data_IF_601513754504
#
_entry.id   IF_601513754504
#
_cell.length_a   1.000
_cell.length_b   1.000
_cell.length_c   1.000
_cell.angle_alpha   90.00
_cell.angle_beta   90.00
_cell.angle_gamma   90.00
#
_symmetry.space_group_name_H-M   'P 1'
#
loop_
_entity.id
_entity.type
_entity.pdbx_description
1 polymer ?
#
# COMPACT_ATOMS: atom_id res chain seq x y z
N UNK A 1 -5.99 14.66 -33.30
CA UNK A 1 -6.67 15.50 -31.69
C UNK A 1 -7.34 16.54 -32.55
N UNK A 2 -8.06 16.73 -32.06
CA UNK A 2 -9.67 17.72 -32.52
C UNK A 2 -8.84 19.24 -32.73
N UNK A 3 -9.16 20.78 -33.04
CA UNK A 3 -9.06 22.07 -32.75
C UNK A 3 -9.30 22.47 -31.64
N UNK A 4 -10.12 22.29 -31.06
CA UNK A 4 -10.49 22.38 -29.66
C UNK A 4 -9.48 21.55 -28.52
N UNK A 5 -9.10 20.71 -28.61
CA UNK A 5 -7.96 20.06 -27.76
C UNK A 5 -6.79 20.72 -27.93
N UNK A 6 -6.05 21.34 -29.04
CA UNK A 6 -4.53 21.93 -29.59
C UNK A 6 -4.82 23.13 -28.84
N UNK A 7 -6.23 24.27 -28.97
CA UNK A 7 -6.00 25.48 -28.32
C UNK A 7 -6.16 25.12 -27.09
N UNK A 8 -6.82 24.49 -26.58
CA UNK A 8 -6.61 23.63 -25.06
C UNK A 8 -5.13 24.09 -24.41
N UNK A 9 -4.46 23.19 -24.83
CA UNK A 9 -3.00 23.14 -24.74
C UNK A 9 -1.70 24.05 -25.10
N UNK A 10 -2.26 25.17 -26.15
CA UNK A 10 -1.68 25.81 -26.46
C UNK A 10 -1.98 27.74 -25.21
N UNK A 11 -3.42 27.30 -24.91
CA UNK A 11 -3.94 28.31 -23.71
C UNK A 11 -2.94 27.77 -22.36
N UNK A 12 -3.36 26.91 -21.80
CA UNK A 12 -2.37 25.83 -21.04
C UNK A 12 -1.00 26.10 -20.91
N UNK A 13 -0.12 26.10 -21.53
CA UNK A 13 0.65 26.61 -22.15
C UNK A 13 1.25 27.88 -21.95
N UNK A 14 0.63 28.89 -22.48
CA UNK A 14 0.49 30.29 -22.15
C UNK A 14 1.40 30.72 -20.72
N UNK A 15 -0.26 29.76 -20.18
CA UNK A 15 -0.35 30.16 -18.57
C UNK A 15 0.80 29.68 -17.66
N UNK A 16 1.73 28.74 -18.56
CA UNK A 16 2.86 27.74 -17.49
C UNK A 16 4.25 28.88 -18.10
N UNK A 17 4.05 29.26 -19.24
CA UNK A 17 4.91 30.47 -19.39
C UNK A 17 5.04 31.79 -18.13
N UNK A 18 4.06 31.80 -17.81
CA UNK A 18 3.83 32.97 -16.78
C UNK A 18 4.16 32.87 -15.67
N UNK A 19 4.53 31.50 -15.36
CA UNK A 19 5.10 31.53 -13.49
C UNK A 19 6.29 31.29 -13.40
N UNK A 20 6.45 31.74 -11.64
CA UNK A 20 8.07 31.73 -11.37
C UNK A 20 8.71 30.77 -11.77
N UNK A 21 9.92 31.06 -12.00
CA UNK A 21 11.48 30.33 -12.29
C UNK A 21 11.37 29.05 -11.35
N UNK A 22 11.18 29.13 -10.29
CA UNK A 22 11.02 27.49 -9.39
C UNK A 22 10.56 26.78 -9.85
N UNK A 23 9.03 27.06 -10.19
CA UNK A 23 7.76 26.36 -10.87
C UNK A 23 8.28 26.66 -11.98
N UNK A 24 8.80 27.00 -13.26
CA UNK A 24 9.38 26.26 -14.62
C UNK A 24 10.33 25.67 -13.97
N UNK A 25 11.18 25.27 -13.46
CA UNK A 25 12.41 24.53 -13.34
C UNK A 25 11.75 23.16 -12.94
N UNK A 26 10.83 23.17 -12.15
CA UNK A 26 10.56 21.89 -11.89
C UNK A 26 9.00 21.63 -13.00
N UNK A 27 8.58 22.18 -13.72
CA UNK A 27 7.82 21.96 -14.66
C UNK A 27 8.87 21.59 -15.64
N UNK A 28 10.47 21.74 -16.06
CA UNK A 28 10.78 21.40 -16.88
C UNK A 28 11.48 19.84 -16.18
N UNK A 29 11.69 19.63 -14.85
CA UNK A 29 11.93 17.95 -14.48
C UNK A 29 10.77 17.02 -14.47
N UNK A 30 9.33 17.42 -14.47
CA UNK A 30 8.40 16.31 -14.75
C UNK A 30 8.24 16.17 -16.22
N UNK A 31 8.10 17.01 -17.45
CA UNK A 31 7.59 16.85 -18.98
C UNK A 31 9.20 16.09 -19.96
N UNK A 32 10.44 16.40 -19.12
CA UNK A 32 11.39 15.52 -19.70
C UNK A 32 11.95 16.13 -21.60
N UNK A 33 11.59 17.38 -21.95
CA UNK A 33 11.05 17.54 -23.45
C UNK A 33 10.08 17.17 -23.85
N UNK A 34 9.21 16.94 -23.28
CA UNK A 34 7.88 16.70 -23.83
C UNK A 34 6.52 17.69 -23.11
N UNK A 35 6.88 18.59 -22.96
CA UNK A 35 6.16 19.58 -22.63
C UNK A 35 4.69 19.47 -23.22
N UNK A 36 3.87 19.11 -23.91
CA UNK A 36 2.66 19.22 -24.34
C UNK A 36 2.40 18.14 -24.09
N UNK A 37 2.79 16.94 -24.18
CA UNK A 37 2.10 15.44 -23.62
C UNK A 37 1.92 16.00 -21.97
N UNK A 38 3.14 16.38 -21.50
CA UNK A 38 2.62 16.83 -19.82
C UNK A 38 1.38 17.65 -19.61
N UNK A 39 1.17 18.97 -20.21
CA UNK A 39 -0.23 19.24 -20.30
C UNK A 39 -1.26 18.54 -20.77
N UNK A 40 -1.11 18.16 -21.99
CA UNK A 40 -2.33 17.02 -21.97
C UNK A 40 -2.72 15.87 -21.21
N UNK A 41 -2.02 15.44 -20.31
CA UNK A 41 -2.25 14.63 -18.65
C UNK A 41 -3.12 15.42 -17.79
N UNK A 42 -2.41 17.01 -17.58
CA UNK A 42 -3.43 17.45 -16.76
C UNK A 42 -4.50 18.48 -17.56
N UNK A 43 -5.00 18.34 -18.67
CA UNK A 43 -6.07 18.74 -19.12
C UNK A 43 -7.47 17.68 -19.31
N UNK A 44 -6.55 16.13 -19.46
CA UNK A 44 -7.69 15.28 -19.52
C UNK A 44 -7.66 15.24 -18.10
N UNK A 45 -7.00 14.94 -17.36
CA UNK A 45 -7.51 15.21 -16.01
C UNK A 45 -8.67 15.27 -15.40
N UNK A 46 -8.52 16.59 -15.70
CA UNK A 46 -9.52 17.70 -15.39
C UNK A 46 -10.56 18.05 -16.84
N UNK A 47 -11.04 16.50 -17.64
CA UNK A 47 -11.86 16.87 -18.44
C UNK A 47 -11.92 18.03 -19.84
N UNK A 48 -10.33 18.54 -19.74
CA UNK A 48 -10.20 19.78 -20.65
C UNK A 48 -10.20 21.13 -20.07
N UNK A 49 -10.72 21.17 -19.01
CA UNK A 49 -11.25 22.46 -18.28
C UNK A 49 -9.48 23.16 -18.14
N UNK A 50 -9.57 24.17 -18.71
CA UNK A 50 -7.59 24.95 -18.82
C UNK A 50 -7.91 25.52 -16.88
N UNK A 51 -8.90 26.06 -16.37
CA UNK A 51 -8.64 26.65 -15.12
C UNK A 51 -8.13 25.51 -14.43
N UNK A 52 -9.40 23.78 -14.44
CA UNK A 52 -8.80 23.36 -13.20
C UNK A 52 -7.82 22.47 -13.29
N UNK A 53 -7.06 22.13 -14.99
CA UNK A 53 -6.01 22.14 -14.92
C UNK A 53 -4.99 22.59 -14.60
N UNK A 54 -5.11 24.07 -15.24
CA UNK A 54 -4.22 24.68 -14.73
C UNK A 54 -3.50 24.65 -13.35
N UNK A 55 -4.83 25.06 -12.25
CA UNK A 55 -5.04 24.54 -10.74
C UNK A 55 -3.91 23.39 -10.38
N UNK A 56 -4.23 22.44 -11.18
CA UNK A 56 -3.94 20.93 -10.59
C UNK A 56 -2.78 21.00 -10.81
N UNK A 57 -2.19 21.54 -11.87
CA UNK A 57 -0.62 21.26 -12.17
C UNK A 57 0.20 22.64 -11.44
N UNK A 58 -0.57 23.61 -10.95
CA UNK A 58 0.30 24.43 -10.16
C UNK A 58 0.01 24.18 -8.58
N UNK A 59 -0.51 23.36 -8.31
CA UNK A 59 -0.74 22.35 -6.77
C UNK A 59 0.13 21.50 -7.29
N UNK A 60 0.16 20.21 -8.14
CA UNK A 60 1.79 19.44 -8.43
C UNK A 60 2.72 20.19 -8.32
N UNK A 61 3.34 21.28 -8.84
CA UNK A 61 4.52 21.72 -9.11
C UNK A 61 4.94 22.26 -7.32
N UNK A 62 3.63 22.97 -6.64
CA UNK A 62 4.15 23.89 -5.74
C UNK A 62 4.54 22.38 -4.50
N UNK A 63 3.75 21.41 -4.78
CA UNK A 63 3.68 20.02 -3.59
C UNK A 63 5.11 19.79 -4.48
N UNK A 64 5.85 19.71 -5.23
CA UNK A 64 6.98 19.09 -5.75
C UNK A 64 8.08 19.86 -5.29
N UNK A 65 7.95 21.26 -5.02
CA UNK A 65 8.58 22.24 -4.23
C UNK A 65 8.90 22.03 -2.80
N UNK A 66 7.67 22.46 -2.13
CA UNK A 66 7.62 21.93 -0.92
C UNK A 66 7.91 20.60 0.06
N UNK A 67 8.00 19.79 -0.81
CA UNK A 67 8.04 18.25 -0.63
C UNK A 67 9.92 17.98 -1.57
N UNK A 68 10.31 19.00 -2.07
CA UNK A 68 12.19 18.40 -2.54
C UNK A 68 11.58 16.96 -2.94
N UNK A 69 10.39 17.21 -3.91
CA UNK A 69 10.35 15.72 -5.10
C UNK A 69 11.40 15.79 -6.15
N UNK A 70 11.54 16.48 -6.57
CA UNK A 70 12.92 16.81 -7.50
C UNK A 70 14.21 16.43 -7.24
N UNK A 71 14.75 16.36 -6.09
CA UNK A 71 15.72 15.39 -5.62
C UNK A 71 15.78 14.32 -4.82
N UNK A 72 14.58 13.50 -4.81
CA UNK A 72 13.97 12.38 -3.82
C UNK A 72 14.98 11.32 -4.21
N UNK A 73 14.65 11.40 -5.74
CA UNK A 73 15.96 10.18 -5.74
C UNK A 73 17.93 10.23 -5.44
N UNK A 74 17.84 11.38 -5.14
CA UNK A 74 19.37 11.33 -4.08
C UNK A 74 19.34 11.26 -2.74
N UNK A 75 17.77 10.79 -2.08
CA UNK A 75 17.57 10.86 -0.91
C UNK A 75 17.14 9.39 -0.74
N UNK A 76 18.13 8.56 -0.45
CA UNK A 76 18.21 7.13 -0.10
C UNK A 76 17.43 6.75 1.27
N UNK A 77 16.89 5.75 1.29
CA UNK A 77 16.38 5.59 2.24
C UNK A 77 17.37 4.64 3.53
N UNK A 78 17.72 5.41 4.79
CA UNK A 78 19.25 4.46 5.33
C UNK A 78 18.02 4.08 6.86
N UNK A 79 18.49 3.27 6.95
CA UNK A 79 19.97 1.80 6.78
C UNK A 79 19.09 1.24 5.58
N UNK A 80 20.11 0.54 5.16
CA UNK A 80 20.01 -0.51 4.17
C UNK A 80 18.90 -1.53 3.99
N UNK A 81 19.24 -1.80 5.34
CA UNK A 81 17.95 -3.26 6.07
C UNK A 81 16.85 -2.28 6.04
N UNK A 82 16.45 -1.36 6.46
CA UNK A 82 15.09 -0.14 6.46
C UNK A 82 14.80 -0.20 5.26
N UNK A 83 15.43 -0.15 3.61
CA UNK A 83 15.33 -0.16 2.50
C UNK A 83 14.34 -1.53 2.11
N UNK A 84 15.38 -2.56 2.39
CA UNK A 84 14.73 -4.03 2.43
C UNK A 84 13.56 -4.32 2.99
N UNK A 85 13.62 -3.94 4.42
CA UNK A 85 12.27 -4.03 5.09
C UNK A 85 11.08 -3.79 4.14
N UNK A 86 11.07 -2.58 3.76
CA UNK A 86 10.21 -1.72 3.29
C UNK A 86 10.11 -2.21 1.55
N UNK A 87 10.65 -3.08 0.64
CA UNK A 87 10.88 -3.61 -0.62
C UNK A 87 9.91 -4.97 -0.43
N UNK A 88 11.19 -5.50 0.83
CA UNK A 88 9.73 -6.96 0.85
C UNK A 88 8.35 -6.80 1.49
N UNK A 89 8.10 -5.61 1.72
CA UNK A 89 6.72 -5.70 2.36
C UNK A 89 5.82 -5.37 1.90
N UNK A 90 6.27 -3.93 0.78
CA UNK A 90 5.58 -3.34 -0.33
C UNK A 90 5.68 -3.48 -1.99
N UNK A 91 5.27 -4.90 -1.92
CA UNK A 91 5.55 -5.64 -3.11
C UNK A 91 4.98 -4.66 -4.24
N UNK A 92 5.91 -4.54 -5.30
CA UNK A 92 5.40 -3.82 -6.47
C UNK A 92 7.34 -3.76 -7.10
N UNK A 93 6.61 -4.62 -8.26
CA UNK A 93 8.23 -4.49 -8.99
C UNK A 93 7.75 -3.95 -10.56
N UNK A 94 9.00 -4.43 -11.41
CA UNK A 94 8.19 -4.36 -13.23
C UNK A 94 8.91 -5.51 -13.92
N UNK A 95 7.85 -5.97 -14.25
CA UNK A 95 8.43 -7.65 -14.67
C UNK A 95 8.57 -7.43 -16.49
N UNK A 96 8.51 -6.17 -17.10
CA UNK A 96 9.47 -6.22 -18.09
C UNK A 96 8.11 -4.97 -19.47
N UNK A 97 7.82 -4.81 -20.51
CA UNK A 97 7.09 -4.26 -21.17
C UNK A 97 5.66 -4.69 -22.02
N UNK A 98 4.99 -3.98 -22.07
CA UNK A 98 3.91 -4.17 -23.51
C UNK A 98 4.65 -4.54 -24.78
N UNK A 99 3.71 -5.19 -25.74
CA UNK A 99 4.36 -5.60 -27.30
C UNK A 99 4.47 -4.26 -27.80
N UNK A 100 3.86 -2.94 -27.42
CA UNK A 100 3.59 -1.72 -28.07
C UNK A 100 4.82 -0.74 -27.03
N UNK A 101 5.90 -1.45 -25.98
CA UNK A 101 6.71 -0.85 -25.36
C UNK A 101 6.15 -0.29 -23.81
N UNK A 102 4.94 -0.26 -23.29
CA UNK A 102 4.80 0.16 -22.33
C UNK A 102 5.18 -0.05 -20.73
N UNK A 103 6.15 0.16 -20.09
CA UNK A 103 6.89 -0.81 -18.82
C UNK A 103 5.22 -1.23 -18.32
N UNK A 104 5.44 -2.69 -17.89
CA UNK A 104 4.66 -3.42 -17.07
C UNK A 104 4.74 -4.02 -15.49
N UNK A 105 4.16 -2.78 -15.09
CA UNK A 105 4.37 -2.51 -13.07
C UNK A 105 3.46 -3.66 -12.54
N UNK A 106 4.09 -4.49 -11.63
CA UNK A 106 3.50 -5.75 -10.76
C UNK A 106 2.94 -5.10 -9.45
N UNK A 107 2.21 -5.22 -9.38
CA UNK A 107 2.05 -5.19 -7.21
C UNK A 107 1.40 -6.15 -7.09
N UNK A 108 1.82 -6.47 -5.49
CA UNK A 108 1.26 -7.57 -4.60
C UNK A 108 0.70 -6.71 -3.89
N UNK A 109 -0.85 -6.85 -4.03
CA UNK A 109 -1.98 -6.04 -3.81
C UNK A 109 -2.14 -6.80 -2.17
N UNK A 110 -2.34 -8.19 -2.06
CA UNK A 110 -3.34 -8.79 -1.13
C UNK A 110 -1.92 -9.19 -0.51
N UNK A 111 -0.60 -9.49 -0.35
CA UNK A 111 0.77 -9.86 0.10
C UNK A 111 0.96 -8.63 0.34
N UNK A 112 1.00 -7.26 0.40
CA UNK A 112 1.69 -6.78 0.51
C UNK A 112 1.01 -5.64 2.03
N UNK A 113 2.37 -5.82 3.11
CA UNK A 113 1.91 -5.81 4.93
C UNK A 113 2.18 -4.36 5.23
N UNK A 114 3.14 -3.53 4.35
CA UNK A 114 2.96 -2.56 5.02
C UNK A 114 3.42 -2.44 6.92
N UNK A 115 4.44 -3.75 6.84
CA UNK A 115 4.05 -3.49 8.75
C UNK A 115 5.63 -3.36 9.33
N UNK A 116 6.39 -2.77 8.24
CA UNK A 116 7.74 -2.71 8.38
C UNK A 116 8.31 -1.18 8.69
N UNK A 117 7.71 -0.42 9.03
CA UNK A 117 8.30 1.18 8.41
C UNK A 117 7.33 2.34 9.04
N UNK A 118 7.34 3.14 9.33
CA UNK A 118 6.12 4.45 9.08
C UNK A 118 5.63 4.49 7.90
N UNK A 119 4.33 4.86 7.62
CA UNK A 119 3.46 5.53 6.64
C UNK A 119 4.51 6.45 4.97
N UNK A 120 5.34 7.44 6.37
CA UNK A 120 6.25 8.30 5.63
C UNK A 120 7.55 7.60 4.62
N UNK A 121 7.54 5.90 5.03
CA UNK A 121 8.43 5.67 4.27
C UNK A 121 7.99 4.99 3.18
N UNK A 122 6.91 3.97 3.17
CA UNK A 122 6.40 3.64 2.20
C UNK A 122 5.69 5.05 1.19
N UNK A 123 5.63 5.90 1.21
CA UNK A 123 5.02 6.65 0.74
C UNK A 123 6.53 7.28 -0.16
N UNK A 124 7.37 7.45 0.50
CA UNK A 124 8.95 8.00 -0.20
C UNK A 124 9.25 6.92 -0.68
N UNK A 125 9.44 5.40 -0.46
CA UNK A 125 9.42 4.51 -1.41
C UNK A 125 8.52 4.15 -2.79
N UNK A 126 7.18 5.04 -2.55
CA UNK A 126 6.48 4.95 -3.42
C UNK A 126 6.67 6.04 -4.83
N UNK A 127 6.66 7.48 -4.09
CA UNK A 127 7.46 8.68 -5.40
C UNK A 127 8.59 7.95 -5.81
N UNK A 128 9.55 7.56 -5.04
CA UNK A 128 11.11 6.99 -5.60
C UNK A 128 10.85 5.90 -6.66
N UNK A 129 9.91 5.05 -6.69
CA UNK A 129 9.50 4.22 -7.86
C UNK A 129 8.65 5.23 -8.88
N UNK A 130 7.82 5.78 -8.50
CA UNK A 130 7.35 6.69 -9.33
C UNK A 130 8.44 7.83 -10.34
N UNK A 131 9.22 8.52 -9.68
CA UNK A 131 9.94 9.01 -10.26
C UNK A 131 11.18 8.33 -10.93
N UNK A 132 11.28 7.57 -10.53
CA UNK A 132 12.42 6.30 -11.41
C UNK A 132 11.56 6.08 -12.85
N UNK A 133 10.76 5.92 -12.66
CA UNK A 133 9.84 5.19 -13.63
C UNK A 133 9.66 6.11 -14.75
N UNK A 134 9.33 7.69 -14.17
CA UNK A 134 8.93 8.68 -14.90
C UNK A 134 10.24 9.72 -15.43
N UNK A 135 11.58 9.25 -15.05
CA UNK A 135 12.35 9.79 -15.16
C UNK A 135 13.70 9.02 -16.22
N UNK A 136 13.37 7.78 -15.81
CA UNK A 136 14.47 6.91 -15.92
C UNK A 136 14.04 5.64 -17.16
N UNK A 137 13.01 5.05 -16.73
CA UNK A 137 12.37 4.26 -17.41
C UNK A 137 11.48 4.18 -18.29
N UNK A 138 10.86 5.44 -18.34
CA UNK A 138 9.81 5.94 -19.79
C UNK A 138 10.79 7.09 -20.89
N UNK A 139 11.39 7.52 -20.66
CA UNK A 139 12.57 8.36 -21.64
C UNK A 139 13.32 7.26 -22.49
N UNK A 140 13.81 6.59 -21.48
CA UNK A 140 14.44 4.89 -22.09
C UNK A 140 13.81 4.26 -23.24
N UNK A 141 12.77 4.25 -22.97
CA UNK A 141 11.44 3.38 -23.31
C UNK A 141 10.84 3.97 -24.33
N UNK A 142 10.69 5.29 -24.30
CA UNK A 142 10.68 6.27 -25.68
C UNK A 142 11.97 6.13 -26.91
N UNK A 143 13.01 6.25 -26.28
CA UNK A 143 13.99 6.04 -27.46
C UNK A 143 14.17 4.74 -28.06
N UNK A 144 13.77 3.88 -26.89
CA UNK A 144 13.97 2.25 -27.73
C UNK A 144 13.10 2.26 -28.73
N UNK A 145 11.81 2.60 -28.48
CA UNK A 145 10.21 2.34 -29.25
C UNK A 145 10.84 3.47 -30.60
N UNK A 146 11.44 4.73 -30.69
CA UNK A 146 11.26 5.54 -31.59
C UNK A 146 10.01 6.54 -31.66
N UNK A 147 9.45 6.37 -30.31
CA UNK A 147 8.41 7.64 -30.18
C UNK A 147 7.72 7.92 -28.62
N UNK A 148 7.29 8.45 -28.24
CA UNK A 148 6.67 8.60 -27.10
C UNK A 148 5.92 7.87 -25.98
N UNK A 149 6.50 7.52 -25.28
CA UNK A 149 6.45 6.41 -24.01
C UNK A 149 5.42 6.91 -22.80
N UNK A 150 5.26 7.64 -22.27
CA UNK A 150 4.87 8.34 -21.17
C UNK A 150 3.57 7.66 -20.28
N UNK A 151 3.37 6.54 -20.16
CA UNK A 151 2.10 5.61 -19.74
C UNK A 151 3.18 4.67 -19.38
N UNK A 152 2.27 3.73 -18.33
CA UNK A 152 2.40 2.21 -18.18
C UNK A 152 1.14 1.43 -17.76
N UNK A 153 1.38 -0.30 -18.21
CA UNK A 153 0.10 -0.92 -17.67
C UNK A 153 0.48 -1.30 -16.34
N UNK A 154 -0.58 -1.62 -15.21
CA UNK A 154 -0.09 -2.05 -13.81
C UNK A 154 -0.60 -3.20 -13.91
N UNK A 155 -0.58 -4.42 -13.23
CA UNK A 155 -0.94 -5.83 -13.26
C UNK A 155 -1.24 -5.97 -11.27
N UNK A 156 -2.00 -6.05 -11.22
CA UNK A 156 -2.47 -6.05 -9.51
C UNK A 156 -3.17 -7.56 -8.87
N UNK A 157 -1.74 -8.33 -8.41
CA UNK A 157 -1.83 -9.24 -8.10
C UNK A 157 -2.92 -9.63 -6.33
N UNK A 158 -3.77 -9.85 -6.27
CA UNK A 158 -4.85 -9.81 -5.22
C UNK A 158 -4.95 -11.17 -4.63
N UNK A 159 -4.16 -11.79 -4.40
CA UNK A 159 -3.75 -13.24 -3.84
C UNK A 159 -3.52 -12.66 -2.56
N UNK A 160 -3.96 -13.51 -1.97
CA UNK A 160 -3.63 -13.69 0.16
C UNK A 160 -4.33 -12.33 0.51
N UNK A 161 -5.03 -11.92 -0.29
CA UNK A 161 -5.92 -10.39 0.40
C UNK A 161 -6.88 -10.59 1.41
N UNK A 162 -7.29 -10.33 2.29
CA UNK A 162 -7.41 -10.46 3.67
C UNK A 162 -8.40 -9.36 4.15
N UNK A 163 -9.73 -9.76 4.23
CA UNK A 163 -10.74 -8.74 4.79
C UNK A 163 -10.56 -7.49 5.97
N UNK A 164 -9.34 -7.77 6.55
CA UNK A 164 -9.20 -7.70 7.95
C UNK A 164 -7.80 -6.04 7.65
N UNK A 165 -7.57 -5.58 6.29
CA UNK A 165 -6.43 -5.13 6.27
C UNK A 165 -6.96 -3.43 6.25
N UNK A 166 -7.28 -3.37 7.46
CA UNK A 166 -7.70 -1.46 7.54
C UNK A 166 -6.51 -0.86 7.44
N UNK A 167 -5.55 -1.06 7.95
CA UNK A 167 -4.36 -0.41 8.18
C UNK A 167 -3.93 -0.30 6.61
N UNK A 168 -3.72 -1.01 6.02
CA UNK A 168 -3.38 -1.37 4.64
C UNK A 168 -4.19 -0.25 3.76
N UNK A 169 -5.57 -0.27 3.99
CA UNK A 169 -6.41 0.73 3.44
C UNK A 169 -5.81 2.09 3.48
N UNK A 170 -5.31 2.51 4.81
CA UNK A 170 -5.17 4.11 5.08
C UNK A 170 -4.06 4.11 3.71
N UNK A 171 -3.02 3.35 4.23
CA UNK A 171 -1.64 3.69 3.42
C UNK A 171 -1.97 3.34 2.02
N UNK A 172 -3.28 2.31 1.69
CA UNK A 172 -3.35 2.71 -0.05
C UNK A 172 -4.09 4.01 -0.68
N UNK A 173 -5.07 4.16 0.60
CA UNK A 173 -5.65 5.75 0.30
C UNK A 173 -4.59 6.79 -0.25
N UNK A 174 -3.74 6.76 0.73
CA UNK A 174 -2.55 7.77 0.95
C UNK A 174 -1.81 7.83 -0.43
N UNK A 175 -1.73 6.49 -0.82
CA UNK A 175 -0.60 6.41 -1.88
C UNK A 175 -1.49 6.55 -3.53
N UNK A 176 -3.11 6.07 -3.40
CA UNK A 176 -3.48 7.02 -4.02
C UNK A 176 -3.96 8.10 -4.80
N UNK A 177 -3.99 9.02 -3.69
CA UNK A 177 -4.01 10.30 -3.48
C UNK A 177 -2.83 10.76 -3.99
N UNK A 178 -2.15 10.87 -3.72
CA UNK A 178 -0.53 11.52 -4.53
C UNK A 178 -0.21 10.81 -5.89
N UNK A 179 -0.65 9.23 -6.37
CA UNK A 179 -0.83 9.41 -7.52
C UNK A 179 -2.16 10.10 -8.15
N UNK A 180 -3.08 10.26 -7.69
CA UNK A 180 -4.18 10.89 -8.90
C UNK A 180 -4.10 12.38 -8.53
N UNK A 181 -3.40 13.41 -7.78
CA UNK A 181 -2.67 14.64 -7.35
C UNK A 181 -1.30 15.08 -8.33
N UNK A 182 -0.48 14.04 -7.93
CA UNK A 182 0.63 14.28 -8.94
C UNK A 182 1.32 13.90 -9.64
N UNK A 183 1.16 12.85 -10.62
CA UNK A 183 0.64 11.52 -11.17
C UNK A 183 -0.28 11.42 -12.40
N UNK A 184 -0.82 11.86 -12.62
CA UNK A 184 -2.20 12.17 -13.09
C UNK A 184 -1.98 11.52 -14.96
N UNK A 185 -2.78 10.00 -15.44
CA UNK A 185 -2.71 9.86 -16.49
C UNK A 185 -1.08 9.37 -16.83
N UNK A 186 -0.48 8.96 -15.81
CA UNK A 186 0.75 7.55 -15.66
C UNK A 186 0.43 6.43 -16.16
N UNK A 187 -1.52 5.92 -16.09
CA UNK A 187 -1.45 4.60 -15.86
C UNK A 187 -2.63 4.33 -17.13
N UNK A 188 -2.34 3.31 -18.39
CA UNK A 188 -3.08 3.14 -19.38
C UNK A 188 -4.06 2.33 -19.14
N UNK A 189 -3.68 1.02 -18.13
CA UNK A 189 -4.93 -0.13 -17.70
C UNK A 189 -4.04 -0.74 -16.63
N UNK A 190 -4.98 -0.80 -15.22
CA UNK A 190 -4.73 -1.74 -14.58
C UNK A 190 -5.89 -3.06 -14.78
N UNK A 191 -4.71 -4.39 -14.90
CA UNK A 191 -5.44 -5.54 -14.93
C UNK A 191 -5.34 -6.01 -13.22
N UNK A 192 -6.86 -6.03 -12.97
CA UNK A 192 -6.77 -7.12 -11.67
C UNK A 192 -7.15 -8.81 -11.77
N UNK A 193 -5.58 -9.47 -10.93
CA UNK A 193 -5.80 -10.48 -11.05
C UNK A 193 -5.67 -11.85 -9.83
N UNK A 194 -6.22 -12.96 -9.90
CA UNK A 194 -6.13 -13.68 -8.85
C UNK A 194 -7.37 -13.32 -7.85
N UNK A 195 -8.08 -12.13 -8.16
CA UNK A 195 -9.21 -11.69 -7.64
C UNK A 195 -10.28 -12.99 -6.74
N UNK A 196 -10.35 -12.47 -5.35
CA UNK A 196 -10.99 -13.79 -4.41
C UNK A 196 -12.25 -13.41 -5.16
N UNK A 197 -13.31 -14.63 -5.59
CA UNK A 197 -14.63 -14.60 -5.65
C UNK A 197 -15.33 -13.08 -4.74
N UNK A 198 -14.83 -12.98 -3.96
CA UNK A 198 -15.58 -12.14 -3.32
C UNK A 198 -15.22 -10.71 -3.35
N UNK A 199 -14.40 -10.50 -4.25
CA UNK A 199 -13.94 -8.95 -4.88
C UNK A 199 -14.55 -8.96 -5.98
N UNK A 200 -15.38 -9.31 -6.99
CA UNK A 200 -15.98 -9.42 -8.28
C UNK A 200 -17.22 -8.71 -7.26
N UNK A 201 -17.99 -9.15 -6.16
CA UNK A 201 -19.22 -8.82 -5.59
C UNK A 201 -18.50 -7.24 -4.76
N UNK A 202 -17.71 -7.18 -4.40
CA UNK A 202 -17.20 -5.34 -4.18
C UNK A 202 -16.87 -4.86 -4.98
N UNK A 203 -16.51 -5.06 -6.42
CA UNK A 203 -16.27 -4.60 -7.61
C UNK A 203 -17.68 -3.91 -8.64
N UNK A 204 -18.66 -4.90 -8.34
CA UNK A 204 -19.99 -4.67 -8.92
C UNK A 204 -20.42 -3.46 -7.67
N UNK A 205 -20.31 -2.85 -6.78
CA UNK A 205 -20.76 -2.03 -5.58
C UNK A 205 -19.67 -1.14 -6.15
N UNK A 206 -18.71 -0.93 -5.99
CA UNK A 206 -17.56 0.32 -6.24
C UNK A 206 -17.60 0.83 -7.53
N UNK A 207 -17.73 -0.08 -8.49
CA UNK A 207 -17.45 0.28 -10.17
C UNK A 207 -18.57 1.45 -10.78
N UNK A 208 -20.03 1.20 -10.14
CA UNK A 208 -21.03 2.36 -10.54
C UNK A 208 -20.56 3.48 -10.12
N UNK A 209 -19.83 4.00 -8.95
CA UNK A 209 -19.28 5.00 -8.16
C UNK A 209 -18.09 5.72 -8.90
N UNK A 210 -17.54 4.87 -9.53
CA UNK A 210 -15.87 5.66 -10.39
C UNK A 210 -16.51 6.04 -11.31
N UNK A 211 -15.87 7.22 -11.81
CA UNK A 211 -15.63 8.45 -13.07
C UNK A 211 -15.57 7.07 -14.50
N UNK A 212 -16.18 7.74 -15.29
CA UNK A 212 -16.25 6.87 -16.07
C UNK A 212 -14.97 6.73 -17.06
N UNK A 213 -13.73 7.06 -16.68
CA UNK A 213 -12.57 7.40 -17.34
C UNK A 213 -11.91 6.08 -16.19
N UNK A 214 -11.73 5.83 -15.50
CA UNK A 214 -11.32 5.23 -13.89
C UNK A 214 -12.19 3.85 -14.18
N UNK A 215 -13.12 3.98 -14.84
CA UNK A 215 -14.00 2.35 -15.01
C UNK A 215 -13.34 1.69 -16.26
N UNK A 216 -12.90 2.45 -17.39
CA UNK A 216 -12.80 2.11 -18.45
C UNK A 216 -10.98 1.57 -18.43
N UNK A 217 -10.02 1.96 -17.29
CA UNK A 217 -9.13 1.59 -17.19
C UNK A 217 -8.87 0.49 -16.42
N UNK A 218 -9.64 0.13 -15.78
CA UNK A 218 -9.89 -1.11 -15.11
C UNK A 218 -10.48 -1.79 -15.10
N UNK A 219 -9.54 -3.36 -15.74
CA UNK A 219 -9.96 -4.28 -15.96
C UNK A 219 -9.72 -5.51 -15.23
N UNK A 220 -10.65 -6.40 -14.60
CA UNK A 220 -10.22 -7.34 -13.57
C UNK A 220 -10.86 -9.01 -14.20
N UNK A 221 -9.35 -9.50 -14.46
CA UNK A 221 -9.62 -10.30 -15.06
C UNK A 221 -9.94 -11.94 -14.25
N UNK A 222 -10.06 -13.18 -15.50
CA UNK A 222 -10.20 -14.30 -14.83
C UNK A 222 -9.06 -14.91 -14.08
N UNK A 223 -9.24 -15.89 -12.91
CA UNK A 223 -7.88 -16.38 -12.51
C UNK A 223 -6.51 -15.44 -12.41
N UNK A 224 -5.27 -16.05 -12.96
CA UNK A 224 -4.26 -15.43 -13.34
C UNK A 224 -4.01 -14.44 -14.44
N UNK A 225 -4.86 -14.38 -14.50
CA UNK A 225 -5.18 -13.63 -16.26
C UNK A 225 -4.40 -13.75 -17.32
N UNK A 226 -3.48 -14.85 -17.71
CA UNK A 226 -2.11 -15.26 -18.65
C UNK A 226 -2.63 -14.73 -20.09
N UNK A 227 -3.93 -15.39 -20.34
CA UNK A 227 -4.05 -15.58 -21.79
C UNK A 227 -4.82 -14.20 -22.08
N UNK A 228 -5.84 -13.30 -21.35
CA UNK A 228 -5.38 -11.63 -21.34
C UNK A 228 -4.21 -11.04 -21.85
N UNK A 229 -3.41 -11.11 -20.58
CA UNK A 229 -2.23 -10.41 -20.82
C UNK A 229 -1.06 -10.93 -21.75
N UNK A 230 -1.39 -12.01 -22.11
CA UNK A 230 -0.34 -12.58 -23.67
C UNK A 230 -1.02 -11.52 -24.40
N UNK A 231 -2.22 -11.36 -24.89
CA UNK A 231 -2.54 -10.55 -26.02
C UNK A 231 -1.86 -8.95 -26.20
N UNK A 232 -1.49 -8.57 -25.12
CA UNK A 232 -0.46 -7.00 -24.70
C UNK A 232 0.80 -6.91 -24.65
N UNK A 233 1.10 -8.24 -23.70
CA UNK A 233 2.49 -8.89 -23.64
C UNK A 233 3.51 -9.92 -23.86
N UNK A 234 4.24 -10.04 -24.45
CA UNK A 234 5.10 -11.50 -24.48
C UNK A 234 5.40 -12.40 -23.15
N UNK A 235 5.56 -12.93 -23.06
CA UNK A 235 5.65 -14.49 -22.14
C UNK A 235 6.82 -13.99 -21.24
N UNK A 236 7.87 -13.49 -21.84
CA UNK A 236 8.78 -13.41 -20.85
C UNK A 236 8.69 -12.22 -20.21
N UNK A 237 7.82 -11.17 -20.37
CA UNK A 237 7.15 -9.74 -19.64
C UNK A 237 6.35 -10.26 -19.01
N UNK A 238 5.52 -11.54 -18.83
CA UNK A 238 4.37 -11.72 -17.74
C UNK A 238 4.95 -11.58 -16.32
N UNK A 239 4.34 -11.04 -15.35
CA UNK A 239 4.86 -11.25 -14.38
C UNK A 239 4.85 -12.57 -13.72
N UNK A 240 5.63 -13.05 -12.76
CA UNK A 240 5.87 -14.52 -12.19
C UNK A 240 4.30 -14.88 -11.58
N UNK A 241 3.63 -14.46 -11.31
CA UNK A 241 2.43 -14.84 -10.59
C UNK A 241 1.39 -15.25 -11.87
N UNK A 242 1.17 -14.51 -12.90
CA UNK A 242 0.83 -14.58 -14.22
C UNK A 242 1.07 -15.96 -14.86
N UNK A 243 2.56 -16.29 -15.08
CA UNK A 243 3.38 -17.34 -15.37
C UNK A 243 2.74 -19.31 -14.93
N UNK A 244 1.86 -18.90 -14.27
CA UNK A 244 1.66 -20.65 -13.04
C UNK A 244 0.37 -20.77 -13.64
N UNK A 245 0.72 -22.24 -14.07
CA UNK A 245 -0.65 -23.09 -15.17
C UNK A 245 -0.98 -23.67 -13.23
N UNK A 246 -2.07 -23.55 -13.68
CA UNK A 246 -3.19 -24.28 -12.04
C UNK A 246 -2.91 -24.10 -10.92
N UNK A 247 -4.09 -24.92 -9.95
CA UNK A 247 -4.39 -24.51 -8.35
C UNK A 247 -3.14 -25.23 -7.98
N UNK A 248 -1.92 -25.99 -8.69
CA UNK A 248 -1.48 -26.57 -7.76
C UNK A 248 0.11 -26.90 -7.31
N UNK A 249 -0.04 -26.92 -6.33
CA UNK A 249 1.41 -26.76 -5.47
C UNK A 249 3.03 -27.24 -6.36
N UNK A 250 3.21 -27.05 -7.56
CA UNK A 250 4.47 -27.18 -8.28
C UNK A 250 5.49 -26.62 -7.48
N UNK A 251 6.65 -26.93 -7.07
CA UNK A 251 7.41 -26.10 -6.45
C UNK A 251 8.50 -25.77 -7.95
N UNK A 252 7.84 -25.45 -8.98
CA UNK A 252 9.09 -24.44 -9.28
C UNK A 252 9.80 -23.71 -8.22
N UNK A 253 11.29 -23.95 -8.51
CA UNK A 253 12.06 -22.78 -7.80
C UNK A 253 12.01 -21.88 -9.17
N UNK A 254 11.22 -20.85 -9.19
CA UNK A 254 11.40 -19.53 -9.79
C UNK A 254 12.71 -18.99 -9.54
N UNK A 255 13.64 -19.20 -10.29
CA UNK A 255 14.65 -18.08 -10.01
C UNK A 255 14.89 -17.05 -9.76
N UNK A 256 15.49 -16.37 -8.57
CA UNK A 256 15.34 -15.07 -7.60
C UNK A 256 15.20 -13.86 -8.91
N UNK A 257 15.92 -14.21 -10.24
CA UNK A 257 15.33 -12.95 -11.62
C UNK A 257 13.65 -13.27 -11.97
N UNK A 258 13.03 -14.36 -11.80
CA UNK A 258 11.83 -14.41 -12.31
C UNK A 258 10.57 -13.85 -11.79
N UNK A 259 11.09 -13.76 -10.27
CA UNK A 259 10.04 -12.85 -9.53
C UNK A 259 10.25 -11.49 -9.40
N UNK A 260 9.59 -10.93 -9.57
CA UNK A 260 9.83 -9.07 -10.43
C UNK A 260 9.18 -8.83 -8.91
N UNK A 261 8.82 -9.32 -7.63
CA UNK A 261 8.98 -8.67 -6.36
C UNK A 261 10.21 -8.77 -5.53
N UNK A 262 11.25 -9.66 -6.30
CA UNK A 262 12.53 -9.94 -5.27
C UNK A 262 13.52 -8.77 -5.73
N UNK A 263 14.29 -8.52 -4.63
CA UNK A 263 15.05 -7.53 -4.36
C UNK A 263 16.41 -7.64 -5.20
N UNK A 264 16.68 -9.19 -5.97
CA UNK A 264 17.57 -9.64 -6.31
C UNK A 264 17.26 -8.87 -8.10
N UNK A 265 15.64 -9.20 -8.17
CA UNK A 265 15.19 -8.32 -10.09
C UNK A 265 16.17 -7.44 -9.82
N UNK A 266 16.29 -7.48 -11.61
CA UNK A 266 17.02 -6.50 -12.02
C UNK A 266 16.86 -4.81 -11.97
N UNK A 267 15.14 -4.93 -12.00
CA UNK A 267 14.61 -3.42 -11.47
C UNK A 267 14.94 -3.12 -10.26
N UNK A 268 14.94 -4.23 -9.25
CA UNK A 268 15.37 -3.49 -7.82
C UNK A 268 16.76 -2.80 -7.73
N UNK A 269 17.67 -3.99 -7.81
CA UNK A 269 18.91 -3.88 -8.58
C UNK A 269 19.24 -2.06 -9.00
N UNK A 270 18.28 -1.89 -10.40
CA UNK A 270 18.68 -1.05 -10.96
C UNK A 270 18.43 0.33 -10.48
N UNK A 271 17.15 0.26 -9.93
CA UNK A 271 16.49 1.40 -9.22
C UNK A 271 17.29 1.86 -7.70
N UNK A 272 17.89 0.54 -6.96
CA UNK A 272 18.52 0.81 -5.70
C UNK A 272 19.86 1.26 -6.00
N UNK A 273 20.38 1.11 -7.31
CA UNK A 273 22.08 1.48 -7.84
C UNK A 273 21.75 2.82 -8.06
N UNK A 274 20.91 3.52 -8.64
CA UNK A 274 20.58 4.09 -9.31
C UNK A 274 20.58 5.79 -7.92
N UNK A 275 19.82 5.32 -7.20
CA UNK A 275 19.62 6.18 -5.54
C UNK A 275 20.89 6.40 -5.20
N UNK A 276 21.40 5.45 -4.99
CA UNK A 276 23.32 4.79 -4.64
C UNK A 276 24.05 6.07 -5.33
N UNK A 277 24.23 6.12 -6.58
CA UNK A 277 24.33 6.85 -7.76
C UNK A 277 24.27 8.10 -7.18
N UNK A 278 22.92 8.92 -7.13
CA UNK A 278 23.06 9.76 -7.02
C UNK A 278 23.59 10.47 -5.79
N UNK A 279 23.90 9.45 -4.80
CA UNK A 279 24.30 9.62 -3.40
C UNK A 279 26.05 10.27 -3.59
N UNK A 280 26.13 11.81 -4.24
CA UNK A 280 27.05 12.64 -4.50
C UNK A 280 27.01 13.92 -4.99
N UNK A 281 27.75 14.70 -4.29
CA UNK A 281 28.19 15.99 -4.08
C UNK A 281 26.94 16.89 -3.40
N UNK A 282 26.34 16.77 -2.62
CA UNK A 282 24.74 17.91 -2.23
C UNK A 282 24.20 16.75 -1.00
N UNK A 283 24.47 15.82 -0.26
CA UNK A 283 23.77 15.41 0.58
C UNK A 283 24.28 15.13 2.25
N UNK A 284 25.17 15.86 2.63
CA UNK A 284 26.03 16.42 3.57
C UNK A 284 25.11 17.49 4.31
N UNK A 285 24.56 18.24 2.98
CA UNK A 285 23.55 19.48 3.92
C UNK A 285 22.50 19.09 4.05
N UNK A 286 21.82 18.38 3.39
CA UNK A 286 20.09 17.88 3.93
C UNK A 286 20.27 16.97 5.05
N UNK A 287 21.31 15.74 5.38
CA UNK A 287 21.01 15.34 6.47
C UNK A 287 20.69 15.76 7.83
N UNK A 288 20.45 16.65 8.23
CA UNK A 288 19.52 17.40 9.26
C UNK A 288 17.86 17.34 9.22
N UNK A 289 17.34 17.03 7.70
CA UNK A 289 16.04 17.14 7.58
C UNK A 289 15.42 15.70 8.11
N UNK A 290 15.71 14.71 8.99
CA UNK A 290 15.10 13.98 9.02
C UNK A 290 14.46 12.77 8.47
N UNK A 291 13.32 11.94 8.58
CA UNK A 291 12.38 11.48 7.90
C UNK A 291 11.50 12.65 6.59
N UNK A 292 11.85 12.00 5.53
CA UNK A 292 10.80 12.55 4.48
C UNK A 292 9.34 12.72 4.50
N UNK A 293 8.91 14.03 5.75
CA UNK A 293 7.32 14.42 5.64
C UNK A 293 6.42 14.62 4.02
N UNK A 294 5.73 13.88 3.68
CA UNK A 294 5.26 14.42 2.81
C UNK A 294 3.57 15.04 3.25
N UNK A 295 3.63 15.93 2.88
CA UNK A 295 2.30 16.46 3.27
C UNK A 295 1.41 15.81 2.23
N UNK A 296 -0.03 14.68 2.40
CA UNK A 296 -0.58 14.37 1.99
C UNK A 296 -1.71 14.86 1.98
N UNK A 297 -2.40 15.55 0.96
CA UNK A 297 -4.22 16.31 0.91
C UNK A 297 -5.19 14.99 1.27
N UNK A 298 -5.70 15.52 2.20
CA UNK A 298 -7.03 14.79 2.40
C UNK A 298 -7.69 14.70 1.40
N UNK A 299 -8.45 13.64 1.37
CA UNK A 299 -8.98 12.70 0.45
C UNK A 299 -10.60 13.48 0.11
N UNK A 300 -10.80 13.68 -1.26
CA UNK A 300 -11.84 14.64 -1.13
C UNK A 300 -13.27 13.78 -0.97
N UNK A 301 -14.51 14.37 -0.45
CA UNK A 301 -15.87 13.92 -0.07
C UNK A 301 -15.97 12.43 -1.22
N UNK A 302 -15.72 12.48 -2.85
CA UNK A 302 -15.82 11.16 -3.58
C UNK A 302 -14.99 10.37 -2.92
N UNK A 303 -14.22 10.52 -2.94
CA UNK A 303 -12.75 9.66 -2.44
C UNK A 303 -13.57 9.06 -1.24
N UNK A 304 -13.49 10.01 -0.20
CA UNK A 304 -13.97 9.45 1.34
C UNK A 304 -15.17 8.30 1.10
N UNK A 305 -15.92 8.98 0.28
CA UNK A 305 -17.49 7.69 0.02
C UNK A 305 -17.19 6.28 -0.81
N UNK A 306 -16.39 6.49 -1.59
CA UNK A 306 -15.89 5.14 -2.25
C UNK A 306 -14.90 4.59 -1.37
N UNK A 307 -14.01 4.71 -0.48
CA UNK A 307 -13.38 3.91 0.73
C UNK A 307 -14.50 3.92 1.44
N UNK A 308 -15.48 4.09 2.16
CA UNK A 308 -16.19 3.52 3.06
C UNK A 308 -17.30 2.91 2.20
N UNK A 309 -17.57 2.94 0.81
CA UNK A 309 -17.85 2.00 0.55
C UNK A 309 -17.29 0.39 0.10
N UNK A 310 -15.81 0.60 0.13
CA UNK A 310 -15.41 0.14 0.23
C UNK A 310 -15.27 -1.20 1.33
N UNK A 311 -14.98 -0.30 2.38
CA UNK A 311 -14.83 -1.10 3.78
C UNK A 311 -16.14 -1.48 3.88
N UNK A 312 -17.26 -1.20 3.70
CA UNK A 312 -19.23 -1.64 3.62
C UNK A 312 -18.98 -2.58 3.21
N UNK A 313 -18.63 -2.82 1.78
CA UNK A 313 -18.52 -3.97 1.42
C UNK A 313 -17.87 -5.30 1.82
N UNK A 314 -16.46 -4.73 1.98
CA UNK A 314 -15.70 -5.99 3.09
C UNK A 314 -16.16 -6.36 4.07
N UNK A 315 -16.63 -5.59 5.18
CA UNK A 315 -17.26 -5.83 6.13
C UNK A 315 -18.24 -6.81 5.91
N UNK A 316 -19.56 -6.28 5.04
CA UNK A 316 -20.58 -7.11 4.70
C UNK A 316 -20.41 -8.37 4.49
N UNK A 317 -19.30 -8.86 3.80
CA UNK A 317 -18.97 -10.06 3.06
C UNK A 317 -18.28 -11.03 4.48
N UNK A 318 -17.47 -10.13 5.04
CA UNK A 318 -16.94 -10.72 6.16
C UNK A 318 -17.97 -11.45 7.41
N UNK A 319 -18.97 -10.78 7.52
CA UNK A 319 -20.37 -11.17 8.14
C UNK A 319 -20.93 -12.25 7.65
N UNK A 320 -21.29 -12.35 6.06
CA UNK A 320 -21.90 -13.48 5.25
C UNK A 320 -20.89 -14.90 5.75
N UNK A 321 -19.04 -14.67 5.76
CA UNK A 321 -18.72 -15.68 6.05
C UNK A 321 -18.32 -16.24 7.40
N UNK A 322 -18.61 -15.21 8.26
CA UNK A 322 -18.60 -15.71 9.90
C UNK A 322 -20.13 -16.14 10.15
N UNK A 323 -21.38 -15.70 9.47
CA UNK A 323 -22.66 -16.65 9.90
C UNK A 323 -22.60 -18.10 8.92
N UNK A 324 -21.97 -18.41 8.01
CA UNK A 324 -21.50 -19.76 7.41
C UNK A 324 -20.78 -20.43 8.11
N UNK A 325 -20.29 -20.04 9.35
CA UNK A 325 -19.59 -21.45 10.19
C UNK A 325 -20.24 -21.72 11.65
N UNK A 326 -21.40 -21.73 11.09
CA UNK A 326 -21.94 -22.99 12.33
C UNK A 326 -21.94 -24.10 12.29
N UNK A 327 -21.46 -25.05 12.83
CA UNK A 327 -21.30 -26.62 12.96
C UNK A 327 -23.20 -27.08 12.86
N UNK A 328 -23.61 -27.15 11.37
CA UNK A 328 -24.95 -27.85 11.44
C UNK A 328 -24.59 -29.36 11.98
N UNK A 329 -24.46 -29.91 13.21
CA UNK A 329 -24.53 -31.41 13.55
C UNK A 329 -25.37 -32.26 12.30
N UNK A 330 -24.38 -32.92 12.03
CA UNK A 330 -24.96 -34.21 10.97
C UNK A 330 -25.86 -34.89 12.37
N UNK A 331 -27.35 -35.14 11.63
CA UNK A 331 -27.77 -36.28 12.09
C UNK A 331 -27.31 -37.84 11.99
N UNK A 332 -26.51 -38.24 12.47
CA UNK A 332 -25.97 -39.91 13.10
C UNK A 332 -27.50 -40.94 13.46
N UNK A 333 -27.52 -41.05 11.97
CA UNK A 333 -28.18 -42.63 12.53
C UNK A 333 -27.94 -43.78 12.99
N UNK A 334 -27.85 -44.14 14.10
CA UNK A 334 -27.80 -45.30 14.92
C UNK A 334 -27.66 -46.54 14.61
N UNK A 335 -26.34 -47.17 13.97
CA UNK A 335 -26.35 -48.63 14.26
C UNK A 335 -24.51 -48.96 14.18
N UNK A 336 -24.61 -49.80 16.09
CA UNK A 336 -23.59 -50.28 16.54
C UNK A 336 -22.43 -50.64 15.81
N UNK A 337 -21.08 -51.76 16.13
CA UNK A 337 -20.83 -50.83 17.69
C UNK A 337 -18.65 -50.91 17.49
N UNK A 338 -18.09 -50.26 18.13
CA UNK A 338 -17.12 -50.45 19.11
C UNK A 338 -15.86 -50.24 18.24
N UNK A 339 -14.56 -49.90 18.07
CA UNK A 339 -13.18 -49.85 19.09
C UNK A 339 -12.76 -48.19 18.82
N UNK A 340 -12.06 -48.78 20.10
CA UNK A 340 -11.06 -47.68 20.67
C UNK A 340 -10.93 -45.90 20.90
N UNK A 341 -11.30 -45.60 22.08
CA UNK A 341 -11.47 -44.63 23.40
C UNK A 341 -9.66 -44.70 23.81
N UNK A 342 -8.64 -44.21 22.50
CA UNK A 342 -7.83 -43.67 23.44
C UNK A 342 -6.97 -42.55 22.28
N UNK A 343 -6.75 -42.46 21.17
CA UNK A 343 -6.15 -41.75 20.43
C UNK A 343 -6.74 -40.00 20.64
N UNK A 344 -7.97 -39.88 20.95
CA UNK A 344 -8.85 -38.00 20.99
C UNK A 344 -8.40 -37.52 22.37
N UNK A 345 -7.28 -38.16 23.56
CA UNK A 345 -6.91 -37.16 24.45
C UNK A 345 -5.43 -36.82 24.61
N UNK A 346 -4.99 -37.41 23.30
CA UNK A 346 -3.49 -37.11 23.32
C UNK A 346 -3.41 -35.98 22.34
N UNK A 347 -3.62 -35.99 21.77
CA UNK A 347 -4.13 -34.13 20.55
C UNK A 347 -4.39 -32.66 21.26
N UNK A 348 -5.44 -33.19 22.28
CA UNK A 348 -5.84 -31.64 23.01
C UNK A 348 -4.38 -31.27 24.30
N UNK A 349 -3.53 -32.44 24.62
CA UNK A 349 -2.87 -31.96 25.67
C UNK A 349 -1.25 -31.45 24.78
N UNK A 350 -0.89 -31.75 23.48
CA UNK A 350 -0.07 -31.55 22.74
C UNK A 350 -0.07 -29.31 22.57
N UNK A 351 -1.06 -29.67 22.15
CA UNK A 351 -1.33 -28.11 21.51
C UNK A 351 -1.68 -27.24 22.72
N UNK A 352 -2.04 -27.68 24.01
CA UNK A 352 -2.06 -26.35 24.98
C UNK A 352 -0.42 -26.08 25.75
N UNK A 353 0.33 -27.47 25.98
CA UNK A 353 1.60 -27.17 25.63
C UNK A 353 2.55 -26.42 24.96
N UNK A 354 2.43 -26.12 23.87
CA UNK A 354 3.04 -24.92 23.09
C UNK A 354 2.69 -23.45 23.53
N UNK A 355 1.31 -23.31 23.47
CA UNK A 355 0.66 -21.82 23.80
C UNK A 355 1.47 -21.24 24.65
N UNK A 356 1.36 -22.21 26.02
CA UNK A 356 2.09 -21.57 26.87
C UNK A 356 3.73 -21.50 27.18
N UNK A 357 4.12 -22.31 26.37
CA UNK A 357 5.61 -21.88 26.03
C UNK A 357 5.62 -20.74 25.84
N UNK A 358 5.28 -20.16 24.74
CA UNK A 358 5.80 -18.65 23.68
C UNK A 358 5.14 -17.35 24.29
N UNK A 359 3.97 -17.53 25.48
CA UNK A 359 3.78 -16.57 26.23
C UNK A 359 4.64 -16.03 27.53
N UNK A 360 5.44 -17.23 27.57
CA UNK A 360 6.42 -17.30 28.95
C UNK A 360 7.29 -16.73 28.42
N UNK A 361 7.68 -16.67 27.02
CA UNK A 361 9.46 -16.56 26.18
C UNK A 361 9.11 -14.88 25.98
N UNK A 362 7.52 -14.48 25.46
CA UNK A 362 7.47 -12.86 25.44
C UNK A 362 7.33 -12.28 26.59
N UNK A 363 7.25 -12.60 28.02
CA UNK A 363 7.46 -12.06 29.00
C UNK A 363 8.35 -11.67 29.92
N UNK A 364 9.56 -12.73 29.29
CA UNK A 364 10.62 -12.72 29.77
C UNK A 364 11.93 -11.78 28.99
N UNK A 365 11.71 -11.88 27.27
CA UNK A 365 12.62 -10.64 27.12
C UNK A 365 11.66 -9.55 26.58
N UNK A 366 11.19 -9.38 27.50
CA UNK A 366 10.49 -7.86 27.75
C UNK A 366 10.58 -7.63 29.29
N UNK A 367 11.35 -8.17 29.81
CA UNK A 367 12.04 -7.80 31.43
C UNK A 367 13.20 -8.03 31.28
N UNK A 368 14.37 -8.61 30.33
CA UNK A 368 15.61 -8.06 29.98
C UNK A 368 15.99 -6.94 29.28
N UNK A 369 15.00 -6.02 28.81
CA UNK A 369 14.93 -5.19 27.79
C UNK A 369 14.91 -3.53 29.11
N UNK A 370 14.50 -4.11 30.03
CA UNK A 370 13.95 -2.91 31.06
C UNK A 370 15.17 -2.56 32.55
N UNK A 371 15.84 -3.24 32.33
CA UNK A 371 17.32 -3.70 33.45
C UNK A 371 18.67 -2.87 33.26
N UNK A 372 18.69 -1.92 32.07
CA UNK A 372 19.85 -1.34 31.74
C UNK A 372 19.93 0.33 31.90
N UNK A 373 20.04 0.68 33.61
CA UNK A 373 20.16 1.69 34.05
C UNK A 373 20.52 1.73 35.92
N UNK A 374 21.24 2.44 36.15
CA UNK A 374 22.16 2.04 37.25
C UNK A 374 21.33 2.17 38.47
N UNK A 375 22.28 1.99 39.37
CA UNK A 375 21.18 1.55 40.96
C UNK A 375 20.14 2.71 41.76
N UNK A 376 18.99 2.65 42.11
CA UNK A 376 18.45 3.43 42.70
C UNK A 376 17.49 2.62 43.65
N UNK A 377 17.38 2.55 44.89
CA UNK A 377 16.27 2.17 45.76
C UNK A 377 15.07 1.50 45.48
N UNK A 378 14.71 0.98 45.62
CA UNK A 378 13.10 0.20 45.39
C UNK A 378 12.96 -1.85 45.57
N UNK A 379 13.85 -1.98 46.61
CA UNK A 379 14.34 -2.84 47.08
C UNK A 379 12.30 -4.23 47.34
N UNK A 380 11.72 -3.51 47.81
CA UNK A 380 10.33 -4.12 48.41
C UNK A 380 9.70 -3.88 47.61
N UNK A 381 9.10 -3.70 46.40
CA UNK A 381 8.18 -3.67 45.30
C UNK A 381 8.59 -4.89 44.61
N UNK A 382 9.89 -5.41 44.43
CA UNK A 382 9.90 -6.52 43.34
C UNK A 382 9.89 -7.76 44.13
N UNK A 383 9.54 -7.66 45.57
CA UNK A 383 9.43 -8.84 46.49
C UNK A 383 8.03 -9.48 46.31
N UNK A 384 7.18 -8.40 46.52
CA UNK A 384 5.36 -8.65 46.61
C UNK A 384 5.27 -9.26 44.96
N UNK A 385 5.59 -8.53 43.97
CA UNK A 385 5.58 -9.42 42.42
C UNK A 385 5.55 -10.41 42.44
N UNK A 386 7.12 -10.66 42.98
CA UNK A 386 7.28 -12.46 42.63
C UNK A 386 6.76 -12.99 43.51
N UNK A 387 6.30 -12.77 44.55
CA UNK A 387 5.65 -13.89 45.69
C UNK A 387 4.14 -13.98 44.96
N UNK A 388 3.01 -13.20 44.81
CA UNK A 388 2.00 -13.25 44.49
C UNK A 388 1.87 -14.20 42.83
N UNK A 389 3.00 -14.26 41.96
CA UNK A 389 2.97 -14.70 41.00
C UNK A 389 3.46 -16.08 41.03
N UNK A 390 3.90 -16.77 42.40
CA UNK A 390 4.01 -18.46 42.69
C UNK A 390 2.82 -18.50 43.22
N UNK A 391 1.95 -17.84 44.00
CA UNK A 391 0.73 -18.58 44.84
C UNK A 391 -0.71 -18.77 43.72
N UNK A 392 -0.69 -18.05 42.70
CA UNK A 392 -1.62 -17.99 41.84
C UNK A 392 -3.38 -17.09 42.06
N UNK A 393 -2.80 -15.76 42.76
CA UNK A 393 -3.80 -15.48 42.93
C UNK A 393 -3.41 -13.90 42.27
N UNK A 394 -4.25 -13.60 41.45
CA UNK A 394 -4.36 -12.00 41.02
C UNK A 394 -5.27 -11.16 41.93
N UNK A 395 -5.29 -9.91 42.31
CA UNK A 395 -6.01 -9.31 43.18
C UNK A 395 -6.67 -8.26 42.26
N UNK A 396 -7.89 -7.96 42.03
CA UNK A 396 -9.56 -7.81 42.37
C UNK A 396 -9.27 -6.26 41.58
N UNK A 397 -9.70 -5.85 40.26
CA UNK A 397 -9.83 -4.76 39.72
C UNK A 397 -9.77 -3.12 40.64
N UNK A 398 -10.11 -3.29 42.12
CA UNK A 398 -10.74 -2.48 43.03
C UNK A 398 -9.29 -1.30 43.58
N UNK A 399 -7.97 -2.50 43.03
CA UNK A 399 -6.45 -1.43 43.89
C UNK A 399 -5.97 -0.74 42.74
N UNK A 400 -6.40 0.00 41.87
CA UNK A 400 -5.90 0.54 40.65
C UNK A 400 -6.57 1.92 40.61
N UNK A 401 -7.62 1.97 41.53
CA UNK A 401 -8.36 2.98 40.86
C UNK A 401 -7.87 4.66 42.16
N UNK A 402 -6.97 4.29 42.76
CA UNK A 402 -6.36 5.78 43.44
C UNK A 402 -4.62 5.75 43.38
N UNK A 403 -4.68 6.19 42.06
CA UNK A 403 -3.18 7.17 41.99
C UNK A 403 -3.03 8.35 40.71
N UNK A 404 -3.06 9.41 41.48
CA UNK A 404 -2.81 10.68 40.53
C UNK A 404 -2.41 11.20 39.25
N UNK A 405 -1.64 10.00 39.07
CA UNK A 405 -1.02 10.22 37.43
C UNK A 405 -1.48 9.92 36.07
N UNK A 406 -2.83 8.73 36.82
CA UNK A 406 -3.57 8.46 35.39
C UNK A 406 -4.90 8.96 34.61
N UNK A 407 -4.87 10.38 35.35
CA UNK A 407 -5.99 11.16 35.06
C UNK A 407 -5.60 12.17 33.71
N UNK A 408 -4.82 12.48 33.56
CA UNK A 408 -4.12 12.99 32.30
C UNK A 408 -3.82 12.96 30.27
N UNK A 409 -4.23 11.70 30.74
CA UNK A 409 -4.09 10.57 29.63
C UNK A 409 -5.35 10.23 29.11
N UNK A 410 -6.82 10.37 29.75
CA UNK A 410 -7.78 10.18 29.08
C UNK A 410 -8.70 11.12 28.82
N UNK A 411 -8.30 12.29 28.16
CA UNK A 411 -9.17 13.40 28.39
C UNK A 411 -8.39 14.33 27.00
N UNK A 412 -8.08 13.37 25.85
CA UNK A 412 -7.69 13.79 24.23
C UNK A 412 -8.31 12.95 23.45
N UNK A 413 -9.17 11.50 23.58
CA UNK A 413 -9.43 10.98 22.56
C UNK A 413 -10.91 10.78 22.77
N UNK A 414 -12.03 11.61 23.29
CA UNK A 414 -13.54 11.42 23.37
C UNK A 414 -13.85 12.46 22.89
N UNK A 415 -13.71 13.85 21.65
CA UNK A 415 -14.05 15.06 21.09
C UNK A 415 -14.61 14.91 19.55
N UNK A 416 -14.67 13.67 19.14
CA UNK A 416 -15.03 14.00 17.67
C UNK A 416 -16.13 12.82 17.27
N UNK A 417 -16.72 11.73 18.33
CA UNK A 417 -17.63 10.91 17.74
C UNK A 417 -18.77 11.40 18.59
N UNK A 418 -19.72 12.29 18.26
CA UNK A 418 -20.51 12.69 18.33
C UNK A 418 -21.01 14.36 18.02
N UNK A 419 -21.59 14.84 16.39
CA UNK A 419 -22.00 15.45 16.41
C UNK A 419 -23.35 14.52 15.28
N UNK A 420 -24.52 14.99 14.87
CA UNK A 420 -25.19 15.05 13.85
C UNK A 420 -26.24 13.59 13.39
N UNK A 421 -27.09 12.97 13.49
CA UNK A 421 -28.45 13.32 14.23
C UNK A 421 -29.05 12.16 14.60
N UNK A 422 -29.27 11.73 15.77
CA UNK A 422 -31.11 11.49 15.84
C UNK A 422 -32.15 12.44 16.93
N UNK A 423 -32.56 12.89 15.86
CA UNK A 423 -33.66 13.96 16.57
C UNK A 423 -34.58 13.54 16.86
N UNK A 424 -35.26 12.66 18.17
CA UNK A 424 -36.49 12.95 18.19
C UNK A 424 -37.57 11.44 17.95
N UNK A 425 -37.56 10.70 18.82
CA UNK A 425 -39.54 10.98 19.80
C UNK A 425 -38.98 9.92 20.80
N UNK A 426 -39.02 9.89 22.05
CA UNK A 426 -40.25 8.76 22.95
C UNK A 426 -40.89 8.33 22.19
N UNK A 427 -41.52 7.02 22.67
CA UNK A 427 -42.15 6.41 23.96
C UNK A 427 -41.78 4.90 23.73
#
# INVERSE_FOLDING_TARGET
>A
MGIASQDAINQLSALVEEVDEPLKVTFKTIHQGYPNETLVRFLKAREWSIPKAHKMLMDCLNWRIQNHIDIILNKPIIPADLYRKIRDSQLVGMSGYTKDGHPVFAIGVGLSTYDKASVNYYVQSHIQINEYRDRVILPAASKKYGRYIGTCVKVLDMTGLKLSALNQLKLLTIISTVDDLNYPEKTDTYYIVNAPYIFSACWKVVKPLLQERTRRKVQVLQGCGRDELLKIVDYASLPHFCKREGSGSSRHSTSGSDDCFSLDHPFHQQLYNYIKQQQGQEYVALLKQGSFHVDVPEPDLEGIKIVKTIESALHKIGDLNGLNHSPSDPKIDDRCPARSTTARRRLAALVWSHSSRHAAARARGAFDEMTDGGPGDDGTFHEMIANGLRSGHIPSTRFLGEMPSFRAAFVKKENSLMQFKCFRLEE
#
